data_IF_852338308731
#
_entry.id   IF_852338308731
#
_cell.length_a   1.000
_cell.length_b   1.000
_cell.length_c   1.000
_cell.angle_alpha   90.00
_cell.angle_beta   90.00
_cell.angle_gamma   90.00
#
_symmetry.space_group_name_H-M   'P 1'
#
loop_
_entity.id
_entity.type
_entity.pdbx_description
1 polymer ?
#
# COMPACT_ATOMS: atom_id res chain seq x y z
N UNK A 1 -73.15 41.38 -17.33
CA UNK A 1 -74.02 41.48 -16.46
C UNK A 1 -73.47 39.60 -15.28
N UNK A 2 -72.68 40.31 -14.93
CA UNK A 2 -72.15 39.73 -12.97
C UNK A 2 -71.71 38.68 -12.85
N UNK A 3 -70.80 38.04 -12.93
CA UNK A 3 -70.15 37.52 -11.24
C UNK A 3 -70.25 36.22 -11.07
N UNK A 4 -69.10 35.81 -10.42
CA UNK A 4 -69.01 34.45 -10.19
C UNK A 4 -67.68 34.09 -9.38
N UNK A 5 -66.92 34.58 -8.71
CA UNK A 5 -65.82 34.24 -8.21
C UNK A 5 -65.84 33.51 -7.77
N UNK A 6 -65.09 31.90 -7.93
CA UNK A 6 -64.73 30.86 -7.32
C UNK A 6 -62.93 30.25 -7.25
N UNK A 7 -62.74 30.86 -5.76
CA UNK A 7 -61.51 30.76 -5.69
C UNK A 7 -61.22 29.47 -5.90
N UNK A 8 -60.17 28.40 -6.34
CA UNK A 8 -59.44 27.67 -6.39
C UNK A 8 -58.12 27.58 -5.59
N UNK A 9 -58.01 27.80 -4.03
CA UNK A 9 -56.65 28.03 -3.68
C UNK A 9 -56.03 26.32 -3.86
N UNK A 10 -55.12 26.36 -5.58
CA UNK A 10 -54.06 25.40 -5.55
C UNK A 10 -52.79 25.18 -4.48
N UNK A 11 -52.97 24.40 -3.73
CA UNK A 11 -52.58 23.98 -2.63
C UNK A 11 -50.47 24.01 -3.28
N UNK A 12 -49.77 24.54 -2.81
CA UNK A 12 -48.59 24.29 -3.55
C UNK A 12 -48.55 23.18 -2.11
N UNK A 13 -48.29 21.70 -3.28
CA UNK A 13 -47.34 20.55 -2.65
C UNK A 13 -45.83 20.45 -2.61
N UNK A 14 -45.10 21.08 -1.66
CA UNK A 14 -43.83 20.83 -1.84
C UNK A 14 -43.53 19.32 -0.91
N UNK A 15 -43.50 18.68 -2.09
CA UNK A 15 -42.66 17.73 -1.63
C UNK A 15 -41.33 17.61 -1.38
N UNK A 16 -41.35 17.98 -0.27
CA UNK A 16 -39.43 17.70 0.83
C UNK A 16 -38.71 16.37 -0.26
N UNK A 17 -38.15 15.99 -1.36
CA UNK A 17 -37.55 14.78 -1.45
C UNK A 17 -36.31 15.00 -0.27
N UNK A 18 -36.38 13.65 0.87
CA UNK A 18 -35.93 13.31 1.61
C UNK A 18 -34.60 12.84 1.04
N UNK A 19 -33.80 13.88 0.59
CA UNK A 19 -32.32 13.68 0.43
C UNK A 19 -31.87 12.32 1.56
N UNK A 20 -31.66 11.26 1.30
CA UNK A 20 -31.10 10.05 2.19
C UNK A 20 -29.29 10.37 1.91
N UNK A 21 -28.97 10.66 3.15
CA UNK A 21 -27.79 11.25 2.68
C UNK A 21 -26.86 9.58 2.89
N UNK A 22 -25.70 10.09 2.20
CA UNK A 22 -25.05 8.80 1.36
C UNK A 22 -24.83 8.14 2.91
N UNK A 23 -24.77 6.86 2.72
CA UNK A 23 -24.62 5.83 3.49
C UNK A 23 -22.44 5.99 3.35
N UNK A 24 -22.24 7.24 3.66
CA UNK A 24 -20.49 7.03 4.07
C UNK A 24 -19.76 5.91 4.76
N UNK A 25 -20.51 4.86 4.68
CA UNK A 25 -19.30 3.59 4.97
C UNK A 25 -18.40 3.30 4.00
N UNK A 26 -17.40 4.36 4.26
CA UNK A 26 -16.37 3.87 3.21
C UNK A 26 -15.85 2.57 4.45
N UNK A 27 -15.96 1.25 4.27
CA UNK A 27 -15.41 0.02 4.93
C UNK A 27 -13.69 0.29 4.43
N UNK A 28 -12.90 0.38 5.40
CA UNK A 28 -11.84 0.22 5.21
C UNK A 28 -11.46 -1.46 4.71
N UNK A 29 -11.14 -1.41 3.36
CA UNK A 29 -10.97 -2.71 2.83
C UNK A 29 -10.31 -3.41 3.97
N UNK A 30 -10.23 -4.81 4.71
CA UNK A 30 -9.42 -5.66 5.16
C UNK A 30 -8.17 -5.84 4.01
N UNK A 31 -7.15 -6.55 4.26
CA UNK A 31 -6.16 -6.70 3.50
C UNK A 31 -5.04 -5.52 3.02
N UNK A 32 -4.16 -5.17 2.17
CA UNK A 32 -3.35 -4.64 1.49
C UNK A 32 -3.86 -3.45 0.64
N UNK A 33 -3.40 -2.22 1.52
CA UNK A 33 -3.66 -1.01 0.91
C UNK A 33 -2.56 -0.39 0.21
N UNK A 34 -1.97 -1.01 -1.19
CA UNK A 34 -0.90 -0.33 -1.63
C UNK A 34 -0.07 0.81 -1.84
N UNK A 35 -1.47 1.31 -2.42
CA UNK A 35 -1.29 3.06 -2.93
C UNK A 35 -1.35 3.63 -1.29
N UNK A 36 -1.91 3.27 -0.37
CA UNK A 36 -1.75 3.75 0.97
C UNK A 36 -0.14 3.32 2.16
N UNK A 37 -0.17 2.24 1.23
CA UNK A 37 1.13 1.49 2.32
C UNK A 37 0.74 0.77 3.35
N UNK A 38 -0.46 0.28 3.33
CA UNK A 38 -0.73 0.08 4.86
C UNK A 38 -1.75 -1.49 5.02
N UNK A 39 -1.37 -2.11 5.98
CA UNK A 39 -2.59 -3.48 5.72
C UNK A 39 -3.17 -3.12 7.00
N UNK A 40 -4.58 -3.31 6.35
CA UNK A 40 -5.57 -3.35 7.75
C UNK A 40 -6.49 -4.92 7.87
N UNK A 41 -6.89 -4.70 9.05
CA UNK A 41 -7.54 -5.84 10.12
C UNK A 41 -8.20 -5.92 10.46
N UNK A 42 -9.09 -6.68 10.78
CA UNK A 42 -9.88 -6.66 12.15
C UNK A 42 -10.02 -7.57 13.01
N UNK A 43 -10.09 -7.33 14.45
CA UNK A 43 -9.55 -8.52 15.76
C UNK A 43 -10.85 -8.59 16.34
N UNK A 44 -11.59 -9.98 16.80
CA UNK A 44 -12.24 -10.00 17.84
C UNK A 44 -11.66 -10.39 19.22
N UNK A 45 -12.93 -10.37 20.61
CA UNK A 45 -12.34 -10.20 21.39
C UNK A 45 -13.79 -10.42 22.12
N UNK A 46 -14.11 -12.03 23.08
CA UNK A 46 -15.58 -12.74 23.72
C UNK A 46 -15.16 -11.74 25.15
N UNK A 47 -15.93 -11.16 25.64
CA UNK A 47 -16.29 -11.32 26.83
C UNK A 47 -16.14 -12.64 27.85
N UNK A 48 -15.06 -12.48 28.79
CA UNK A 48 -14.72 -13.42 29.99
C UNK A 48 -15.95 -13.20 31.09
N UNK A 49 -16.90 -14.28 31.04
CA UNK A 49 -17.96 -14.51 31.78
C UNK A 49 -17.90 -14.88 32.88
N UNK A 50 -16.35 -15.20 33.30
CA UNK A 50 -16.29 -15.27 35.07
C UNK A 50 -15.16 -14.48 35.47
N UNK A 51 -15.23 -13.22 34.65
CA UNK A 51 -14.32 -12.16 35.35
C UNK A 51 -15.07 -11.16 36.16
N UNK A 52 -14.40 -10.83 37.23
CA UNK A 52 -14.81 -10.49 38.60
C UNK A 52 -15.66 -9.45 38.62
N UNK A 53 -15.91 -8.41 37.12
CA UNK A 53 -16.53 -7.02 37.27
C UNK A 53 -16.69 -6.78 35.27
N UNK A 54 -17.81 -6.26 35.24
CA UNK A 54 -18.01 -5.67 33.51
C UNK A 54 -16.46 -5.33 33.61
N UNK A 55 -15.99 -4.07 34.01
CA UNK A 55 -14.67 -3.55 33.18
C UNK A 55 -13.58 -4.25 32.83
N UNK A 56 -13.34 -5.54 33.66
CA UNK A 56 -12.43 -6.58 33.81
C UNK A 56 -12.87 -7.36 32.38
N UNK A 57 -14.01 -7.88 32.28
CA UNK A 57 -14.45 -8.39 31.36
C UNK A 57 -14.08 -7.76 29.65
N UNK A 58 -14.61 -6.34 30.13
CA UNK A 58 -14.14 -6.01 28.61
C UNK A 58 -13.21 -5.36 28.51
N UNK A 59 -11.76 -5.05 29.59
CA UNK A 59 -10.58 -4.92 29.40
C UNK A 59 -10.14 -6.20 28.41
N UNK A 60 -10.80 -7.44 29.24
CA UNK A 60 -10.13 -8.58 28.89
C UNK A 60 -10.50 -8.82 27.16
N UNK A 61 -11.69 -8.48 26.88
CA UNK A 61 -12.04 -8.70 25.30
C UNK A 61 -11.39 -7.43 24.62
N UNK A 62 -11.20 -6.27 24.94
CA UNK A 62 -9.90 -5.38 24.13
C UNK A 62 -8.81 -5.74 24.00
N UNK A 63 -8.46 -6.60 24.80
CA UNK A 63 -6.96 -7.48 25.04
C UNK A 63 -6.92 -8.19 23.85
N UNK A 64 -8.38 -9.39 24.08
CA UNK A 64 -8.48 -10.55 23.22
C UNK A 64 -8.42 -10.35 21.30
N UNK A 65 -9.18 -9.35 21.35
CA UNK A 65 -9.62 -8.47 20.31
C UNK A 65 -8.41 -7.84 19.41
N UNK A 66 -7.18 -7.38 20.21
CA UNK A 66 -5.94 -6.89 19.85
C UNK A 66 -4.99 -7.59 19.47
N UNK A 67 -4.91 -9.05 19.98
CA UNK A 67 -4.15 -10.17 19.56
C UNK A 67 -4.41 -10.78 18.47
N UNK A 68 -5.85 -10.71 18.33
CA UNK A 68 -6.40 -11.18 17.22
C UNK A 68 -6.46 -10.72 15.95
N UNK A 69 -6.64 -9.01 15.89
CA UNK A 69 -5.78 -8.69 15.00
C UNK A 69 -4.64 -8.24 14.70
N UNK A 70 -3.70 -8.72 15.80
CA UNK A 70 -2.33 -8.65 15.50
C UNK A 70 -2.30 -10.03 14.74
N UNK A 71 -2.72 -11.23 15.16
CA UNK A 71 -2.72 -12.46 14.10
C UNK A 71 -2.89 -12.08 12.50
N UNK A 72 -4.17 -11.41 12.27
CA UNK A 72 -4.96 -11.57 11.24
C UNK A 72 -4.06 -10.16 10.58
N UNK A 73 -2.76 -9.37 10.80
CA UNK A 73 -2.31 -8.58 10.21
C UNK A 73 -1.02 -9.69 9.98
N UNK A 74 -0.88 -10.39 10.69
CA UNK A 74 0.47 -11.90 10.41
C UNK A 74 0.12 -12.27 9.53
N UNK A 75 -1.02 -13.40 9.49
CA UNK A 75 -1.34 -14.26 8.26
C UNK A 75 -1.55 -13.13 6.67
N UNK A 76 -1.77 -11.91 7.38
CA UNK A 76 -2.12 -11.21 5.44
C UNK A 76 -0.35 -10.84 4.77
N UNK A 77 0.21 -10.66 5.97
CA UNK A 77 1.69 -10.16 5.65
C UNK A 77 2.23 -11.60 5.38
N UNK A 78 2.19 -13.23 5.91
CA UNK A 78 2.78 -14.10 5.15
C UNK A 78 2.58 -14.75 3.63
N UNK A 79 1.25 -14.28 2.87
CA UNK A 79 0.59 -14.08 1.82
C UNK A 79 1.78 -13.10 0.95
N UNK A 80 2.13 -12.04 1.40
CA UNK A 80 2.56 -11.08 0.32
C UNK A 80 3.67 -11.43 -0.21
N UNK A 81 3.87 -11.41 -1.37
CA UNK A 81 5.13 -11.54 -2.82
C UNK A 81 6.41 -10.64 -1.59
N UNK A 82 7.58 -10.96 -1.45
CA UNK A 82 8.33 -10.43 -1.59
C UNK A 82 9.27 -10.04 -3.04
N UNK A 83 9.10 -10.90 -3.29
CA UNK A 83 10.08 -10.75 -4.93
C UNK A 83 9.36 -12.19 -6.20
N UNK A 84 9.76 -12.85 -7.11
CA UNK A 84 8.75 -13.31 -8.19
C UNK A 84 8.83 -14.93 -7.24
N UNK A 85 9.55 -15.51 -6.46
CA UNK A 85 9.84 -16.64 -6.11
C UNK A 85 9.75 -16.58 -4.17
N UNK A 86 9.89 -15.74 -3.64
CA UNK A 86 9.57 -15.41 -2.09
C UNK A 86 8.65 -14.87 -1.77
N UNK A 87 7.99 -15.27 -0.58
CA UNK A 87 6.73 -15.43 0.42
C UNK A 87 7.26 -14.18 1.65
N UNK A 88 6.98 -13.42 2.16
CA UNK A 88 7.47 -13.13 3.24
C UNK A 88 6.97 -14.72 4.27
N UNK A 89 5.82 -15.33 4.18
CA UNK A 89 5.80 -16.08 4.91
C UNK A 89 7.42 -17.21 4.78
N UNK A 90 7.16 -17.60 3.67
CA UNK A 90 8.70 -18.34 3.15
C UNK A 90 9.54 -17.75 3.97
N UNK A 91 9.93 -16.62 4.01
CA UNK A 91 11.57 -16.03 4.34
C UNK A 91 11.31 -15.89 5.77
N UNK A 92 10.46 -16.16 6.59
CA UNK A 92 9.76 -15.85 7.84
C UNK A 92 10.28 -18.14 8.72
N UNK A 93 9.59 -18.45 7.80
CA UNK A 93 9.61 -20.11 7.87
C UNK A 93 11.11 -20.40 7.88
N UNK A 94 12.43 -19.89 6.74
CA UNK A 94 13.74 -20.10 6.84
C UNK A 94 14.41 -19.32 7.47
N UNK A 95 13.81 -18.17 8.52
CA UNK A 95 14.92 -17.65 9.07
C UNK A 95 13.70 -17.17 10.08
N UNK A 96 13.89 -17.79 11.47
CA UNK A 96 13.59 -17.48 13.22
C UNK A 96 14.08 -15.96 13.41
N UNK A 97 14.93 -15.23 13.06
CA UNK A 97 15.40 -13.53 13.33
C UNK A 97 14.27 -12.95 12.68
N UNK A 98 14.57 -13.22 11.60
CA UNK A 98 13.85 -12.38 10.62
C UNK A 98 11.91 -12.32 11.19
N UNK A 99 11.53 -13.67 11.40
CA UNK A 99 10.25 -13.97 11.79
C UNK A 99 9.63 -13.06 13.30
N UNK A 100 11.15 -13.17 13.79
CA UNK A 100 11.03 -12.65 15.31
C UNK A 100 10.82 -11.04 15.00
N UNK A 101 11.43 -10.16 14.28
CA UNK A 101 11.48 -8.74 13.66
C UNK A 101 10.07 -8.57 13.09
N UNK A 102 9.73 -9.42 12.56
CA UNK A 102 8.54 -8.73 11.67
C UNK A 102 7.26 -8.90 12.64
N UNK A 103 7.19 -10.48 13.36
CA UNK A 103 5.98 -10.23 14.91
C UNK A 103 6.57 -8.91 15.89
N UNK A 104 8.08 -8.58 15.72
CA UNK A 104 8.45 -7.08 16.65
C UNK A 104 7.67 -6.06 15.33
N UNK A 105 7.55 -5.80 14.55
CA UNK A 105 7.33 -4.49 13.98
C UNK A 105 5.80 -4.77 13.76
N UNK A 106 4.87 -5.85 13.74
CA UNK A 106 3.52 -6.19 13.75
C UNK A 106 2.95 -5.72 14.93
N UNK A 107 3.05 -5.61 16.36
CA UNK A 107 2.95 -5.19 17.45
C UNK A 107 2.70 -3.76 17.22
N UNK A 108 3.53 -2.66 16.30
CA UNK A 108 3.22 -1.30 16.53
C UNK A 108 2.00 -1.09 15.48
N UNK A 109 1.24 -1.96 15.77
CA UNK A 109 -0.03 -1.30 14.46
C UNK A 109 -1.03 -0.32 15.16
N UNK A 110 -1.88 0.60 14.67
CA UNK A 110 -2.76 1.69 15.01
C UNK A 110 -3.97 0.98 15.16
N UNK A 111 -4.98 1.48 16.01
CA UNK A 111 -5.95 1.04 16.65
C UNK A 111 -6.72 2.61 15.82
N UNK A 112 -7.50 1.71 14.72
CA UNK A 112 -8.09 2.95 13.62
C UNK A 112 -9.66 3.05 14.22
N UNK A 113 -10.37 1.88 14.36
CA UNK A 113 -11.84 1.82 15.50
C UNK A 113 -11.73 0.92 16.29
N UNK A 114 -12.85 1.00 16.91
CA UNK A 114 -13.15 0.05 18.23
C UNK A 114 -14.83 0.01 18.28
N UNK A 115 -15.41 -1.22 18.02
CA UNK A 115 -16.81 -1.83 17.95
C UNK A 115 -17.23 -2.53 19.75
N UNK A 116 -17.73 -2.01 20.26
CA UNK A 116 -18.64 -2.72 21.45
C UNK A 116 -19.87 -3.06 20.79
N UNK A 117 -20.25 -4.38 21.30
CA UNK A 117 -21.59 -5.21 21.07
C UNK A 117 -21.81 -5.35 22.57
N UNK A 118 -23.10 -5.86 22.17
CA UNK A 118 -24.26 -6.05 23.23
C UNK A 118 -24.21 -7.14 24.27
N UNK A 119 -23.37 -8.06 23.37
CA UNK A 119 -23.34 -9.24 24.07
C UNK A 119 -22.17 -8.94 25.05
N UNK A 120 -21.56 -7.94 25.20
CA UNK A 120 -19.67 -7.62 25.25
C UNK A 120 -18.67 -8.04 24.68
N UNK A 121 -19.01 -8.37 23.71
CA UNK A 121 -17.71 -8.47 22.84
C UNK A 121 -17.48 -7.31 22.28
N UNK A 122 -15.76 -7.71 21.71
CA UNK A 122 -14.99 -6.26 21.23
C UNK A 122 -14.52 -6.42 19.96
N UNK A 123 -15.10 -5.66 18.92
CA UNK A 123 -14.07 -5.73 17.60
C UNK A 123 -13.16 -4.27 17.50
N UNK A 124 -11.71 -4.79 17.36
CA UNK A 124 -10.64 -3.46 16.66
C UNK A 124 -10.53 -3.32 15.34
N UNK A 125 -10.62 -2.75 14.83
CA UNK A 125 -10.15 -2.57 13.42
C UNK A 125 -8.73 -1.75 13.64
N UNK A 126 -7.94 -2.15 13.24
CA UNK A 126 -5.90 -1.93 13.06
C UNK A 126 -5.82 -1.56 11.92
N UNK A 127 -4.44 -0.69 11.45
CA UNK A 127 -3.75 -0.65 10.30
C UNK A 127 -2.26 -0.17 10.31
N UNK A 128 -1.75 -0.95 9.64
CA UNK A 128 -0.36 -1.07 9.77
C UNK A 128 0.34 -0.78 8.43
N UNK A 129 1.32 0.40 8.85
CA UNK A 129 2.14 0.41 7.97
C UNK A 129 3.22 -0.42 6.82
N UNK A 130 3.13 -0.55 6.04
CA UNK A 130 4.27 -0.94 5.00
C UNK A 130 5.64 -0.37 4.83
N UNK A 131 5.86 0.33 6.44
CA UNK A 131 7.13 0.72 6.35
C UNK A 131 8.71 0.15 5.56
N UNK A 132 9.43 1.47 5.27
CA UNK A 132 10.89 1.12 5.33
C UNK A 132 11.33 -0.25 5.91
N UNK A 133 10.93 -0.13 6.95
CA UNK A 133 11.80 -0.86 7.99
C UNK A 133 11.88 -2.57 8.00
N UNK A 134 10.36 -2.93 7.37
CA UNK A 134 10.30 -4.31 6.88
C UNK A 134 10.58 -4.45 5.45
N UNK A 135 10.29 -3.53 4.63
CA UNK A 135 11.13 -3.51 3.40
C UNK A 135 12.48 -4.52 3.27
N UNK A 136 13.56 -2.86 3.98
CA UNK A 136 15.00 -3.47 4.17
C UNK A 136 15.01 -4.28 4.62
N UNK A 137 14.29 -5.14 5.96
CA UNK A 137 14.36 -6.56 6.53
C UNK A 137 13.55 -7.70 5.31
N UNK A 138 13.08 -7.62 4.61
CA UNK A 138 13.17 -8.46 3.64
C UNK A 138 13.93 -8.21 2.06
N UNK A 139 14.62 -7.63 1.91
CA UNK A 139 15.39 -7.27 1.16
C UNK A 139 16.68 -8.00 0.60
N UNK A 140 17.11 -9.58 -0.16
CA UNK A 140 18.23 -10.15 -0.48
C UNK A 140 19.53 -9.34 -0.52
N UNK A 141 20.19 -9.78 0.46
CA UNK A 141 21.35 -9.12 -0.10
C UNK A 141 22.50 -9.29 -1.20
N UNK A 142 22.42 -8.26 -1.74
CA UNK A 142 22.97 -7.97 -2.93
C UNK A 142 24.00 -6.81 -3.18
N UNK A 143 25.03 -7.21 -4.04
CA UNK A 143 26.21 -5.91 -4.45
C UNK A 143 25.64 -4.60 -4.85
N UNK A 144 25.86 -3.74 -4.32
CA UNK A 144 25.35 -2.27 -4.46
C UNK A 144 26.03 -2.04 -5.86
N UNK A 145 25.29 -1.96 -6.80
CA UNK A 145 25.75 -0.73 -8.51
C UNK A 145 26.22 0.74 -8.21
N UNK A 146 27.21 1.22 -8.78
CA UNK A 146 27.15 2.48 -8.83
C UNK A 146 26.78 2.99 -9.21
N UNK A 147 25.34 3.95 -9.04
CA UNK A 147 24.89 4.83 -9.88
C UNK A 147 25.50 6.19 -10.67
N UNK A 148 25.33 6.09 -11.07
CA UNK A 148 25.41 7.42 -12.23
C UNK A 148 24.82 8.76 -11.62
N UNK A 149 26.01 9.63 -10.73
CA UNK A 149 25.55 11.07 -10.05
C UNK A 149 26.30 12.31 -10.55
N UNK A 150 26.76 12.01 -11.71
CA UNK A 150 27.91 13.40 -12.27
C UNK A 150 27.67 13.71 -13.53
N UNK A 151 26.08 12.97 -14.08
CA UNK A 151 26.02 13.49 -15.45
C UNK A 151 24.81 14.58 -15.36
N UNK A 152 24.16 14.48 -16.63
CA UNK A 152 22.69 15.49 -16.83
C UNK A 152 21.56 15.34 -16.11
N UNK A 153 21.08 16.11 -15.31
CA UNK A 153 19.85 16.02 -14.48
C UNK A 153 18.61 16.40 -15.16
N UNK A 154 18.49 15.24 -16.20
CA UNK A 154 17.06 14.68 -17.02
C UNK A 154 15.90 14.67 -16.75
N UNK A 155 15.71 13.64 -15.20
CA UNK A 155 14.26 12.94 -15.23
C UNK A 155 14.34 13.13 -13.38
N UNK A 156 13.57 13.32 -12.71
CA UNK A 156 13.20 13.54 -11.42
C UNK A 156 13.15 12.25 -10.71
N UNK A 157 12.37 11.38 -11.82
CA UNK A 157 11.67 9.86 -11.50
C UNK A 157 11.81 9.01 -12.68
N UNK A 158 11.20 7.77 -12.06
CA UNK A 158 10.76 7.14 -12.94
C UNK A 158 9.14 6.46 -13.04
N UNK A 159 8.76 6.49 -13.76
CA UNK A 159 7.05 6.01 -13.66
C UNK A 159 7.37 5.01 -14.87
N UNK A 160 6.90 4.03 -14.22
CA UNK A 160 6.76 2.61 -14.63
C UNK A 160 4.99 2.22 -15.18
N UNK A 161 4.70 2.44 -16.40
CA UNK A 161 3.25 2.00 -17.12
C UNK A 161 2.85 0.48 -17.23
N UNK A 162 2.61 -0.24 -16.45
CA UNK A 162 2.16 -1.73 -16.38
C UNK A 162 0.72 -2.22 -16.27
N UNK A 163 0.29 -1.20 -16.51
CA UNK A 163 -1.09 -1.41 -16.61
C UNK A 163 -1.56 -2.12 -18.14
N UNK A 164 -2.90 -3.39 -18.00
CA UNK A 164 -2.74 -4.41 -18.89
C UNK A 164 -1.91 -5.39 -18.09
N UNK A 165 -0.65 -5.68 -17.85
CA UNK A 165 -0.18 -6.74 -17.67
C UNK A 165 -0.28 -7.56 -16.43
N UNK A 166 -0.09 -8.60 -15.91
CA UNK A 166 -0.64 -9.45 -15.15
C UNK A 166 0.52 -9.77 -13.51
N UNK A 167 1.00 -7.91 -13.61
CA UNK A 167 1.17 -7.68 -12.20
C UNK A 167 0.89 -7.57 -11.22
N UNK A 168 1.70 -8.04 -10.01
CA UNK A 168 0.59 -7.90 -8.52
C UNK A 168 1.53 -6.81 -8.12
N UNK A 169 1.39 -6.22 -7.03
CA UNK A 169 2.42 -5.45 -6.21
C UNK A 169 2.78 -6.59 -5.55
N UNK A 170 4.51 -6.35 -5.41
CA UNK A 170 5.49 -6.78 -4.35
C UNK A 170 6.07 -6.43 -3.78
N UNK A 171 6.81 -6.54 -2.29
CA UNK A 171 7.37 -5.51 -1.38
C UNK A 171 9.08 -5.19 -1.99
N UNK A 172 9.29 -6.02 -2.95
CA UNK A 172 11.01 -6.32 -3.26
C UNK A 172 10.76 -5.98 -4.92
N UNK A 173 10.12 -5.11 -5.94
CA UNK A 173 10.29 -5.01 -7.50
C UNK A 173 11.52 -4.70 -7.89
N UNK A 174 11.64 -5.28 -9.13
CA UNK A 174 12.93 -5.14 -9.48
C UNK A 174 12.78 -4.87 -11.64
N UNK A 175 13.18 -3.59 -11.80
CA UNK A 175 12.95 -3.66 -13.60
C UNK A 175 14.36 -3.60 -14.37
N UNK A 176 13.58 -4.31 -15.02
CA UNK A 176 15.24 -5.20 -16.17
C UNK A 176 14.96 -4.76 -17.14
N UNK A 177 16.26 -4.90 -18.12
CA UNK A 177 15.44 -5.03 -19.70
C UNK A 177 15.26 -6.01 -19.82
N UNK A 178 15.23 -6.39 -21.54
CA UNK A 178 14.96 -7.48 -22.67
C UNK A 178 15.79 -8.91 -22.26
N UNK A 179 17.17 -7.89 -21.67
CA UNK A 179 18.00 -9.22 -21.35
C UNK A 179 18.11 -9.63 -20.21
N UNK A 180 17.67 -8.88 -19.44
CA UNK A 180 17.20 -9.41 -17.94
C UNK A 180 18.67 -8.68 -16.77
N UNK A 181 18.97 -7.88 -17.46
CA UNK A 181 19.65 -6.80 -16.90
C UNK A 181 19.34 -5.88 -15.82
N UNK A 182 19.55 -5.44 -14.52
CA UNK A 182 18.71 -4.97 -13.84
C UNK A 182 19.12 -2.96 -13.92
N UNK A 183 18.13 -2.72 -13.82
CA UNK A 183 18.29 -1.26 -14.13
C UNK A 183 17.42 -0.59 -12.66
N UNK A 184 16.77 -0.81 -12.42
CA UNK A 184 16.27 -0.41 -10.96
C UNK A 184 15.72 -1.67 -10.09
N UNK A 185 16.25 -1.28 -8.50
CA UNK A 185 15.85 -2.62 -7.60
C UNK A 185 16.92 -2.73 -6.63
N UNK A 186 17.06 -3.84 -5.78
CA UNK A 186 17.66 -3.69 -4.77
C UNK A 186 19.24 -3.64 -4.70
N UNK A 187 20.14 -3.64 -5.85
CA UNK A 187 21.20 -3.26 -6.31
C UNK A 187 21.42 -2.06 -6.50
N UNK A 188 20.49 -1.05 -7.15
CA UNK A 188 20.68 0.35 -7.18
C UNK A 188 20.04 1.47 -6.05
N UNK A 189 18.51 0.97 -5.21
CA UNK A 189 18.37 1.52 -4.42
C UNK A 189 19.08 1.90 -3.08
N UNK A 190 19.31 2.90 -2.63
CA UNK A 190 19.99 2.81 -1.24
C UNK A 190 18.98 2.78 -0.68
N UNK A 191 20.14 1.86 0.71
CA UNK A 191 19.58 1.69 2.15
C UNK A 191 18.42 2.87 2.89
N UNK A 192 19.00 3.81 2.85
CA UNK A 192 18.65 4.98 3.30
C UNK A 192 17.23 5.21 2.84
N UNK A 193 17.07 5.25 1.41
CA UNK A 193 15.99 5.98 0.65
C UNK A 193 14.99 4.76 1.01
N UNK A 194 15.16 3.20 1.45
CA UNK A 194 14.31 2.39 1.28
C UNK A 194 13.50 2.45 2.54
N UNK A 195 14.27 2.47 3.59
CA UNK A 195 13.91 2.83 4.82
C UNK A 195 13.10 4.31 4.96
N UNK A 196 13.06 5.33 4.55
CA UNK A 196 12.37 6.39 4.46
C UNK A 196 11.24 6.59 3.85
N UNK A 197 11.10 5.77 2.54
CA UNK A 197 9.63 5.82 1.61
C UNK A 197 9.75 4.38 1.06
N UNK A 198 10.30 3.23 1.50
CA UNK A 198 10.43 2.52 0.41
C UNK A 198 11.34 1.99 -1.01
N UNK A 199 10.84 1.15 -1.68
CA UNK A 199 11.63 1.09 -3.07
C UNK A 199 10.76 1.57 -4.11
N UNK A 200 9.35 1.71 -3.93
CA UNK A 200 8.47 1.94 -5.22
C UNK A 200 7.50 2.73 -4.50
N UNK A 201 6.39 3.67 -5.08
CA UNK A 201 4.93 3.75 -4.84
C UNK A 201 4.01 3.25 -6.60
N UNK A 202 2.87 2.04 -5.48
CA UNK A 202 2.14 1.71 -6.28
C UNK A 202 1.01 2.65 -6.46
N UNK A 203 0.27 2.86 -7.99
CA UNK A 203 -0.72 3.97 -8.21
C UNK A 203 -1.53 3.12 -9.17
N UNK A 204 -2.90 3.76 -8.88
CA UNK A 204 -4.02 3.30 -9.68
C UNK A 204 -4.17 3.53 -10.93
N UNK A 205 -2.94 5.02 -10.75
CA UNK A 205 -3.28 5.64 -12.69
C UNK A 205 -1.91 6.38 -12.96
N UNK A 206 -2.04 6.81 -14.38
CA UNK A 206 -0.74 7.41 -14.81
C UNK A 206 -0.74 9.09 -14.48
N UNK A 207 -2.08 9.65 -14.46
CA UNK A 207 -2.39 10.86 -13.63
C UNK A 207 -2.49 11.17 -12.47
N UNK A 208 -2.63 10.49 -11.80
CA UNK A 208 -2.17 10.01 -10.03
C UNK A 208 -0.48 10.00 -9.75
N UNK A 209 -0.03 8.74 -10.59
CA UNK A 209 1.58 8.81 -10.59
C UNK A 209 2.49 9.90 -10.85
N UNK A 210 1.89 11.25 -11.99
CA UNK A 210 2.57 12.25 -12.22
C UNK A 210 2.23 13.55 -10.85
N UNK A 211 0.97 13.15 -10.23
CA UNK A 211 0.32 14.44 -9.75
C UNK A 211 0.95 14.03 -8.01
N UNK A 212 1.87 12.88 -8.20
CA UNK A 212 2.48 12.64 -6.95
C UNK A 212 3.75 13.08 -6.47
N UNK A 213 4.00 13.91 -5.01
CA UNK A 213 5.22 13.98 -4.60
C UNK A 213 6.58 13.29 -5.20
N UNK A 214 6.31 11.89 -5.33
CA UNK A 214 7.56 11.39 -5.59
C UNK A 214 8.38 11.36 -6.94
N UNK A 215 7.01 11.62 -7.65
CA UNK A 215 7.21 11.82 -9.06
C UNK A 215 8.13 13.19 -9.96
N UNK A 216 7.95 14.29 -9.12
CA UNK A 216 8.82 15.34 -8.95
C UNK A 216 8.44 15.98 -10.18
N UNK A 217 9.25 17.18 -10.89
CA UNK A 217 8.63 17.94 -11.64
C UNK A 217 8.87 16.82 -13.32
N UNK A 218 10.07 16.59 -13.70
CA UNK A 218 9.85 15.82 -15.45
C UNK A 218 10.14 14.43 -14.97
N UNK A 219 8.84 13.39 -14.74
CA UNK A 219 9.34 11.96 -14.26
C UNK A 219 9.62 11.45 -15.95
N UNK A 220 10.58 10.63 -16.12
CA UNK A 220 10.60 9.59 -17.30
C UNK A 220 9.67 8.44 -17.12
N UNK A 221 9.03 8.46 -18.12
CA UNK A 221 7.65 7.75 -18.49
C UNK A 221 8.00 6.88 -19.69
N UNK A 222 7.70 5.08 -18.64
CA UNK A 222 8.13 4.38 -19.57
C UNK A 222 7.03 2.99 -19.64
N UNK A 223 6.94 2.24 -20.82
CA UNK A 223 5.79 1.41 -20.59
C UNK A 223 6.49 -0.23 -20.36
N UNK A 224 5.95 -0.84 -19.58
CA UNK A 224 6.37 -2.49 -19.58
C UNK A 224 5.80 -3.20 -20.29
N UNK A 225 7.05 -3.18 -21.34
CA UNK A 225 6.33 -4.69 -22.39
C UNK A 225 6.29 -5.72 -21.83
N UNK A 226 6.60 -6.41 -19.97
CA UNK A 226 6.27 -7.07 -19.48
C UNK A 226 6.01 -7.13 -18.08
N UNK A 227 5.35 -7.61 -17.12
CA UNK A 227 5.16 -8.03 -15.68
C UNK A 227 4.78 -8.82 -15.08
N UNK A 228 5.41 -9.56 -14.40
CA UNK A 228 5.33 -10.83 -13.54
C UNK A 228 5.63 -10.93 -12.38
N UNK A 229 4.93 -10.85 -11.56
CA UNK A 229 5.73 -11.44 -9.85
C UNK A 229 6.66 -10.22 -9.39
N UNK A 230 6.08 -8.71 -9.60
CA UNK A 230 7.22 -7.84 -9.08
C UNK A 230 8.16 -7.54 -10.28
N UNK A 231 8.39 -8.30 -11.18
CA UNK A 231 9.86 -7.98 -12.16
C UNK A 231 9.09 -7.22 -13.43
N UNK A 232 9.65 -6.22 -13.84
CA UNK A 232 8.90 -5.27 -14.81
C UNK A 232 10.15 -5.16 -16.10
N UNK A 233 9.98 -5.73 -17.09
CA UNK A 233 10.61 -5.52 -18.66
C UNK A 233 10.59 -4.20 -19.12
N UNK A 234 11.65 -3.50 -19.45
CA UNK A 234 11.19 -2.39 -20.75
C UNK A 234 11.72 -2.52 -21.42
N UNK A 235 11.60 -1.86 -22.39
CA UNK A 235 12.45 -1.98 -23.92
C UNK A 235 13.91 -1.16 -23.83
N UNK A 236 14.72 -2.48 -24.72
CA UNK A 236 16.14 -1.72 -24.45
C UNK A 236 16.75 -0.13 -24.79
N UNK A 237 15.18 0.07 -25.88
CA UNK A 237 15.74 1.71 -26.09
C UNK A 237 15.17 2.31 -24.55
N UNK A 238 14.52 2.37 -23.79
CA UNK A 238 14.25 3.04 -22.41
C UNK A 238 14.64 2.46 -21.58
N UNK A 239 15.47 1.43 -21.83
CA UNK A 239 16.43 1.00 -20.49
C UNK A 239 17.93 1.77 -20.92
N UNK A 240 18.23 2.26 -22.43
CA UNK A 240 19.76 2.93 -23.14
C UNK A 240 19.36 3.67 -21.74
N UNK A 241 19.09 5.02 -21.87
CA UNK A 241 19.20 6.44 -21.08
C UNK A 241 19.56 6.13 -19.26
N UNK A 242 19.02 4.93 -18.84
CA UNK A 242 19.12 5.16 -17.79
C UNK A 242 20.19 3.85 -17.28
N UNK A 243 21.20 3.13 -18.27
CA UNK A 243 22.76 2.78 -17.69
C UNK A 243 23.78 4.16 -18.08
N UNK A 244 23.09 4.99 -19.22
CA UNK A 244 24.09 6.14 -19.45
C UNK A 244 24.82 6.58 -18.51
N UNK A 245 26.06 7.18 -18.56
CA UNK A 245 27.17 7.91 -17.28
C UNK A 245 26.83 9.06 -17.74
N UNK A 246 26.57 9.27 -18.87
CA UNK A 246 25.72 10.98 -19.32
C UNK A 246 24.98 11.56 -18.47
N UNK A 247 24.14 10.81 -17.66
CA UNK A 247 22.90 11.22 -17.18
C UNK A 247 22.91 10.93 -15.74
N UNK A 248 23.00 12.08 -14.98
CA UNK A 248 22.26 11.65 -13.47
C UNK A 248 21.26 11.08 -13.60
N UNK A 249 20.77 9.90 -12.27
CA UNK A 249 20.36 8.55 -12.06
C UNK A 249 20.13 8.78 -10.57
N UNK A 250 20.89 9.61 -9.67
CA UNK A 250 20.51 9.69 -7.88
C UNK A 250 18.90 9.47 -7.90
N UNK A 251 18.21 9.98 -8.40
CA UNK A 251 16.79 9.53 -8.68
C UNK A 251 16.22 8.29 -8.24
N UNK A 252 17.00 7.19 -8.66
CA UNK A 252 16.58 5.81 -8.86
C UNK A 252 17.31 5.15 -7.58
N UNK A 253 18.65 5.37 -7.11
CA UNK A 253 18.81 5.43 -5.65
C UNK A 253 18.04 5.87 -4.72
N UNK A 254 17.94 6.80 -4.56
CA UNK A 254 16.67 7.67 -3.75
C UNK A 254 15.35 6.98 -4.19
N UNK A 255 15.31 5.86 -4.60
CA UNK A 255 13.92 5.11 -4.87
C UNK A 255 12.41 6.09 -5.36
N UNK A 256 12.93 6.90 -5.80
CA UNK A 256 11.65 7.77 -6.70
C UNK A 256 11.29 6.99 -7.63
N UNK A 257 10.83 6.37 -7.84
CA UNK A 257 9.93 5.28 -8.83
C UNK A 257 8.76 5.00 -8.11
N UNK A 258 7.84 5.30 -9.52
CA UNK A 258 6.53 4.74 -9.40
C UNK A 258 5.89 3.53 -10.53
N UNK A 259 4.96 2.73 -9.70
CA UNK A 259 4.58 1.54 -10.82
C UNK A 259 3.18 1.61 -10.96
N UNK A 260 2.45 1.98 -11.95
CA UNK A 260 1.05 2.52 -12.33
C UNK A 260 0.54 0.91 -12.60
N UNK A 261 -0.35 0.06 -11.73
CA UNK A 261 -0.95 -0.86 -11.95
C UNK A 261 -2.45 -0.67 -11.95
N UNK A 262 -3.07 -1.39 -13.44
CA UNK A 262 -4.58 -1.80 -12.87
C UNK A 262 -5.04 -2.41 -14.62
#
# INVERSE_FOLDING_TARGET
>A
MIDGRTRCVLACLCAAAVVSGAAAEDTKKKGIDWEAGVVRATGSGAPDLNAPNIAVARLGAERAAKLDAMRNILETLKGVQVTAGSTVGGIMESDSRVKAEIQGIVRNFKIVDTRYYSDGGVEVDVEMKLDGKLTRLLMPPVEKKKVPTGGAKKWTSLIIDARGQEASPVVVPSVVDEKGEEIYGPSVVSDEAVERHGMVAYVGSLEAAKKSERAGEKPLVVKALRAENGRFVITNADASPLKSPENDLSFLAEGRVLVVLN
#
